data_IF_157534648239
#
_entry.id   IF_157534648239
#
_cell.length_a   1.000
_cell.length_b   1.000
_cell.length_c   1.000
_cell.angle_alpha   90.00
_cell.angle_beta   90.00
_cell.angle_gamma   90.00
#
_symmetry.space_group_name_H-M   'P 1'
#
loop_
_entity.id
_entity.type
_entity.pdbx_description
1 polymer ?
#
# COMPACT_ATOMS: atom_id res chain seq x y z
N UNK A 1 -16.52 15.89 38.17
CA UNK A 1 -15.58 15.74 38.19
C UNK A 1 -15.73 14.43 37.36
N UNK A 2 -16.73 13.50 36.72
CA UNK A 2 -16.88 12.60 36.14
C UNK A 2 -16.36 11.29 34.87
N UNK A 3 -15.79 12.67 34.47
CA UNK A 3 -15.49 12.66 32.60
C UNK A 3 -14.00 11.43 33.00
N UNK A 4 -13.21 12.09 33.87
CA UNK A 4 -11.57 11.58 34.10
C UNK A 4 -11.77 10.04 34.87
N UNK A 5 -12.27 9.74 35.28
CA UNK A 5 -12.72 7.67 35.70
C UNK A 5 -13.38 7.49 35.15
N UNK A 6 -13.86 7.43 33.80
CA UNK A 6 -14.65 6.82 32.47
C UNK A 6 -13.40 6.64 31.85
N UNK A 7 -12.38 7.28 31.61
CA UNK A 7 -11.72 7.11 30.89
C UNK A 7 -10.19 6.82 31.61
N UNK A 8 -10.19 6.68 32.59
CA UNK A 8 -9.35 5.59 33.15
C UNK A 8 -9.90 3.83 33.46
N UNK A 9 -11.21 3.87 33.85
CA UNK A 9 -11.97 2.37 33.91
C UNK A 9 -11.73 1.77 32.05
N UNK A 10 -11.77 2.68 30.53
CA UNK A 10 -11.29 2.30 29.89
C UNK A 10 -10.23 1.56 29.46
N UNK A 11 -9.07 2.59 30.15
CA UNK A 11 -7.74 2.24 29.59
C UNK A 11 -7.32 1.12 30.76
N UNK A 12 -7.56 0.50 32.00
CA UNK A 12 -7.62 -0.71 33.09
C UNK A 12 -8.34 -1.56 32.00
N UNK A 13 -9.55 -1.50 31.26
CA UNK A 13 -10.02 -2.52 30.51
C UNK A 13 -9.46 -2.97 29.28
N UNK A 14 -8.93 -1.74 28.65
CA UNK A 14 -8.49 -1.99 27.21
C UNK A 14 -6.86 -2.85 27.53
N UNK A 15 -6.11 -2.58 28.63
CA UNK A 15 -4.77 -3.08 28.98
C UNK A 15 -4.87 -4.31 29.56
N UNK A 16 -6.21 -4.70 30.30
CA UNK A 16 -6.35 -6.15 31.29
C UNK A 16 -6.76 -7.14 29.85
N UNK A 17 -7.75 -6.74 28.93
CA UNK A 17 -8.07 -7.13 27.94
C UNK A 17 -6.69 -7.53 26.85
N UNK A 18 -6.12 -6.70 26.83
CA UNK A 18 -4.62 -6.94 25.62
C UNK A 18 -3.53 -7.65 26.75
N UNK A 19 -3.88 -7.86 27.85
CA UNK A 19 -2.64 -8.66 28.60
C UNK A 19 -3.39 -10.22 28.47
N UNK A 20 -4.54 -10.51 28.40
CA UNK A 20 -5.25 -11.54 28.57
C UNK A 20 -5.12 -12.25 27.49
N UNK A 21 -5.37 -11.33 26.29
CA UNK A 21 -5.07 -11.70 24.77
C UNK A 21 -3.92 -12.40 24.50
N UNK A 22 -2.75 -11.73 24.85
CA UNK A 22 -1.30 -11.63 24.85
C UNK A 22 -0.77 -13.25 25.47
N UNK A 23 -1.57 -13.51 27.00
CA UNK A 23 -1.73 -14.58 27.67
C UNK A 23 -2.13 -15.93 26.68
N UNK A 24 -2.91 -15.69 26.50
CA UNK A 24 -4.08 -16.31 25.68
C UNK A 24 -3.06 -17.00 24.27
N UNK A 25 -2.49 -16.38 23.75
CA UNK A 25 -1.55 -16.52 23.08
C UNK A 25 -0.44 -16.94 23.27
N UNK A 26 0.33 -16.64 24.40
CA UNK A 26 1.35 -17.25 24.67
C UNK A 26 1.05 -18.80 24.98
N UNK A 27 0.43 -19.10 25.88
CA UNK A 27 -0.56 -20.57 26.43
C UNK A 27 -0.20 -21.58 25.30
N UNK A 28 -1.37 -20.56 23.87
CA UNK A 28 -1.86 -21.19 23.22
C UNK A 28 -0.79 -21.72 22.04
N UNK A 29 0.24 -20.95 22.16
CA UNK A 29 1.36 -20.87 20.84
C UNK A 29 1.69 -22.61 20.46
N UNK A 30 2.05 -22.99 20.96
CA UNK A 30 2.19 -24.68 20.27
C UNK A 30 1.32 -24.96 19.19
N UNK A 31 -0.21 -24.82 20.00
CA UNK A 31 -1.53 -25.49 19.07
C UNK A 31 -1.40 -24.12 18.17
N UNK A 32 -1.82 -22.95 18.01
CA UNK A 32 -1.87 -21.98 17.00
C UNK A 32 -0.71 -22.32 15.94
N UNK A 33 0.57 -22.33 16.41
CA UNK A 33 1.49 -22.75 15.04
C UNK A 33 1.31 -23.96 14.73
N UNK A 34 1.40 -24.68 15.12
CA UNK A 34 0.60 -26.20 14.30
C UNK A 34 -0.65 -26.21 14.18
N UNK A 35 -1.37 -25.09 13.71
CA UNK A 35 -2.74 -25.16 13.23
C UNK A 35 -2.17 -24.98 11.24
N UNK A 36 -2.99 -25.31 10.77
CA UNK A 36 -3.06 -25.03 9.14
C UNK A 36 -2.76 -23.44 9.15
N UNK A 37 -3.81 -22.70 10.06
CA UNK A 37 -3.25 -21.27 10.09
C UNK A 37 -2.30 -20.73 10.24
N UNK A 38 -1.61 -21.37 11.31
CA UNK A 38 -0.21 -21.06 12.05
C UNK A 38 0.96 -20.99 11.06
N UNK A 39 1.11 -22.65 10.67
CA UNK A 39 1.79 -22.27 9.42
C UNK A 39 1.50 -21.75 8.29
N UNK A 40 0.54 -21.42 7.76
CA UNK A 40 0.57 -20.22 6.72
C UNK A 40 1.11 -19.29 7.24
N UNK A 41 0.79 -18.56 8.22
CA UNK A 41 1.48 -17.40 9.08
C UNK A 41 3.16 -17.52 9.32
N UNK A 42 3.65 -18.74 9.75
CA UNK A 42 5.03 -19.20 10.09
C UNK A 42 5.47 -19.42 8.71
N UNK A 43 4.90 -19.72 7.67
CA UNK A 43 5.76 -19.84 6.08
C UNK A 43 5.45 -18.03 5.76
N UNK A 44 4.31 -17.24 5.99
CA UNK A 44 4.94 -16.52 5.30
C UNK A 44 5.64 -15.33 6.18
N UNK A 45 5.84 -15.61 7.19
CA UNK A 45 6.56 -14.96 8.51
C UNK A 45 8.24 -14.96 7.78
N UNK A 46 8.27 -16.46 7.17
CA UNK A 46 9.64 -16.57 6.96
C UNK A 46 9.89 -16.21 5.66
N UNK A 47 9.04 -16.37 4.98
CA UNK A 47 9.29 -15.77 3.28
C UNK A 47 9.14 -14.34 3.36
N UNK A 48 8.87 -13.46 4.42
CA UNK A 48 9.34 -12.44 4.34
C UNK A 48 10.45 -11.69 4.97
N UNK A 49 10.87 -12.40 6.24
CA UNK A 49 12.22 -12.53 6.63
C UNK A 49 13.43 -12.74 5.91
N UNK A 50 13.52 -14.30 4.78
CA UNK A 50 14.10 -14.28 3.32
C UNK A 50 14.08 -13.29 2.95
N UNK A 51 13.27 -12.39 2.21
CA UNK A 51 13.25 -11.53 1.34
C UNK A 51 14.23 -10.03 1.97
N UNK A 52 14.20 -10.09 3.36
CA UNK A 52 14.54 -9.47 3.89
C UNK A 52 16.03 -9.56 3.83
N UNK A 53 16.39 -10.42 4.43
CA UNK A 53 17.57 -11.09 3.95
C UNK A 53 18.44 -11.37 2.50
N UNK A 54 17.42 -11.54 1.41
CA UNK A 54 17.94 -11.34 0.50
C UNK A 54 18.50 -9.97 -0.01
N UNK A 55 17.87 -8.49 0.59
CA UNK A 55 18.14 -7.44 0.30
C UNK A 55 19.81 -7.15 0.64
N UNK A 56 19.93 -8.20 1.87
CA UNK A 56 21.68 -7.97 2.85
C UNK A 56 22.51 -8.88 1.62
N UNK A 57 22.09 -9.51 0.58
CA UNK A 57 22.83 -10.22 -0.41
C UNK A 57 23.37 -9.76 -1.47
N UNK A 58 22.76 -8.48 -1.60
CA UNK A 58 22.69 -7.78 -3.19
C UNK A 58 24.47 -7.29 -3.01
N UNK A 59 25.01 -7.05 -4.29
CA UNK A 59 25.87 -6.07 -4.14
C UNK A 59 26.35 -4.66 -3.91
N UNK A 60 24.97 -4.11 -3.84
CA UNK A 60 24.99 -2.87 -3.49
C UNK A 60 23.35 -2.92 -2.27
N UNK A 61 23.38 -2.83 -1.57
CA UNK A 61 22.14 -2.99 -0.75
C UNK A 61 21.47 -1.44 -0.56
N UNK A 62 22.85 -0.43 -0.78
CA UNK A 62 22.23 1.18 -0.32
C UNK A 62 21.52 1.54 -1.41
N UNK A 63 22.40 1.60 -2.65
CA UNK A 63 21.81 1.81 -4.07
C UNK A 63 20.02 0.86 -4.16
N UNK A 64 19.99 -0.03 -3.78
CA UNK A 64 18.66 -0.47 -3.70
C UNK A 64 17.19 -0.01 -2.97
N UNK A 65 18.24 0.43 -1.85
CA UNK A 65 17.59 1.20 -0.57
C UNK A 65 16.88 2.65 -1.34
N UNK A 66 17.57 3.18 -2.01
CA UNK A 66 17.67 4.47 -2.37
C UNK A 66 16.81 4.95 -3.74
N UNK A 67 16.61 3.64 -4.27
CA UNK A 67 15.83 2.92 -5.41
C UNK A 67 14.29 2.95 -5.08
N UNK A 68 14.30 2.11 -3.93
CA UNK A 68 13.25 2.12 -3.15
C UNK A 68 12.17 3.10 -3.08
N UNK A 69 12.93 3.68 -1.82
CA UNK A 69 12.42 5.29 -1.76
C UNK A 69 11.93 5.88 -2.38
N UNK A 70 13.19 6.20 -4.05
CA UNK A 70 12.66 6.90 -4.91
C UNK A 70 11.94 6.49 -5.42
N UNK A 71 10.95 5.51 -5.81
CA UNK A 71 10.18 4.81 -6.49
C UNK A 71 8.50 5.29 -5.35
N UNK A 72 8.93 4.96 -4.47
CA UNK A 72 7.78 5.53 -3.01
C UNK A 72 7.15 6.91 -3.32
N UNK A 73 8.56 7.47 -3.05
CA UNK A 73 8.36 9.29 -3.40
C UNK A 73 7.95 9.82 -4.88
N UNK A 74 8.16 9.15 -5.95
CA UNK A 74 7.59 9.45 -7.14
C UNK A 74 5.96 9.15 -7.32
N UNK A 75 5.59 7.84 -6.47
CA UNK A 75 4.30 7.53 -6.58
C UNK A 75 3.57 8.42 -4.91
N UNK A 76 4.56 8.52 -4.33
CA UNK A 76 3.26 10.49 -3.81
C UNK A 76 3.30 11.27 -4.17
N UNK A 77 4.12 11.92 -5.13
CA UNK A 77 4.52 12.84 -5.75
C UNK A 77 3.35 12.93 -7.24
N UNK A 78 2.67 11.94 -7.83
CA UNK A 78 2.32 11.49 -8.87
C UNK A 78 0.42 11.50 -8.14
N UNK A 79 0.38 10.99 -7.13
CA UNK A 79 -0.86 11.28 -6.34
C UNK A 79 -1.15 12.89 -6.14
N UNK A 80 -0.22 13.27 -5.60
CA UNK A 80 -0.16 14.72 -4.58
C UNK A 80 -0.36 15.95 -6.12
N UNK A 81 0.40 15.31 -7.25
CA UNK A 81 0.26 16.47 -8.35
C UNK A 81 -1.16 15.99 -8.99
N UNK A 82 -1.57 14.84 -9.01
CA UNK A 82 -2.84 14.56 -9.76
C UNK A 82 -3.76 15.50 -8.83
N UNK A 83 -4.00 16.00 -7.85
CA UNK A 83 -4.84 16.71 -6.85
C UNK A 83 -5.21 17.97 -7.91
N UNK A 84 -3.89 18.75 -8.23
CA UNK A 84 -3.83 19.77 -9.05
C UNK A 84 -4.76 19.74 -10.42
N UNK A 85 -4.82 18.52 -11.06
CA UNK A 85 -5.26 18.47 -12.16
C UNK A 85 -6.99 18.20 -12.14
N UNK A 86 -7.36 17.98 -10.94
CA UNK A 86 -8.76 17.92 -10.50
C UNK A 86 -9.35 18.72 -9.92
N UNK A 87 -9.99 19.71 -10.40
CA UNK A 87 -10.69 20.95 -9.33
C UNK A 87 -11.32 20.73 -8.52
N UNK A 88 -12.44 19.66 -8.29
CA UNK A 88 -12.73 18.89 -6.33
C UNK A 88 -11.95 18.30 -5.49
N UNK A 89 -10.53 18.49 -6.03
CA UNK A 89 -9.03 17.81 -4.83
C UNK A 89 -8.12 18.96 -5.03
N UNK A 90 -8.32 19.78 -5.85
CA UNK A 90 -7.08 20.48 -6.08
C UNK A 90 -6.95 21.73 -4.85
N UNK A 91 -7.51 21.56 -3.87
CA UNK A 91 -7.57 22.22 -2.60
C UNK A 91 -7.05 21.37 -1.22
N UNK A 92 -6.86 19.86 -1.47
CA UNK A 92 -6.25 18.59 -0.71
C UNK A 92 -5.18 18.87 -0.07
N UNK A 93 -4.45 18.73 1.04
CA UNK A 93 -3.11 19.22 1.48
C UNK A 93 -2.63 17.91 1.46
N UNK A 94 -0.81 18.23 1.14
CA UNK A 94 0.32 16.94 1.08
C UNK A 94 -0.65 15.55 2.14
N UNK A 95 -0.71 15.95 3.17
CA UNK A 95 -1.11 14.79 4.10
C UNK A 95 -2.24 13.64 3.48
N UNK A 96 -3.01 14.42 2.84
CA UNK A 96 -4.29 13.97 2.19
C UNK A 96 -3.28 12.27 0.90
N UNK A 97 -2.73 13.42 -0.16
CA UNK A 97 -2.16 12.67 -0.56
C UNK A 97 -1.21 11.39 -0.25
N UNK A 98 -0.75 10.87 0.78
CA UNK A 98 -0.13 10.68 1.42
C UNK A 98 -0.65 9.30 1.68
N UNK A 99 -2.41 9.82 2.57
CA UNK A 99 -3.70 9.14 2.57
C UNK A 99 -3.91 8.41 1.35
N UNK A 100 -4.36 8.91 0.38
CA UNK A 100 -4.37 8.17 -0.57
C UNK A 100 -3.62 7.40 -1.42
N UNK A 101 -2.37 7.97 -1.24
CA UNK A 101 -1.07 6.71 -1.92
C UNK A 101 -1.24 5.06 -0.39
N UNK A 102 -1.41 5.49 0.51
CA UNK A 102 -1.50 4.25 1.32
C UNK A 102 -2.52 3.46 0.93
N UNK A 103 -3.94 4.30 1.20
CA UNK A 103 -5.29 3.26 0.93
C UNK A 103 -5.04 2.58 -0.39
N UNK A 104 -4.55 3.05 -1.52
CA UNK A 104 -4.07 2.63 -2.97
C UNK A 104 -3.66 1.76 -3.33
N UNK A 105 -2.13 1.60 -2.32
CA UNK A 105 -1.16 0.91 -1.93
C UNK A 105 -1.68 -0.32 -1.42
N UNK A 106 -2.61 -0.51 -0.13
CA UNK A 106 -3.56 -1.47 0.24
C UNK A 106 -4.60 -1.59 -1.12
N UNK A 107 -5.11 -1.07 -1.33
CA UNK A 107 -5.93 -1.77 -2.38
C UNK A 107 -5.64 -2.81 -3.63
N UNK A 108 -4.25 -2.20 -3.93
CA UNK A 108 -3.35 -3.15 -4.88
C UNK A 108 -2.89 -4.35 -3.91
N UNK A 109 -2.82 -4.07 -2.91
CA UNK A 109 -2.96 -5.62 -2.03
C UNK A 109 -3.35 -6.78 -1.96
N UNK A 110 -4.57 -5.84 -1.58
CA UNK A 110 -6.41 -6.79 -1.60
C UNK A 110 -6.05 -7.82 -2.99
N UNK A 111 -6.64 -8.86 -2.95
CA UNK A 111 -6.61 -10.13 -3.84
C UNK A 111 -7.88 -9.90 -5.08
N UNK A 112 -7.81 -9.09 -5.60
CA UNK A 112 -8.26 -8.51 -6.58
C UNK A 112 -7.78 -8.36 -8.21
N UNK A 113 -8.05 -8.73 -9.15
CA UNK A 113 -7.31 -8.66 -10.68
C UNK A 113 -6.81 -7.69 -10.49
N UNK A 114 -5.77 -7.35 -10.77
CA UNK A 114 -4.68 -5.96 -10.88
C UNK A 114 -4.80 -4.76 -10.09
N UNK A 115 -5.52 -5.15 -8.93
CA UNK A 115 -6.32 -4.14 -7.62
C UNK A 115 -7.58 -3.64 -8.22
N UNK A 116 -8.02 -3.80 -9.48
CA UNK A 116 -9.54 -3.27 -9.36
C UNK A 116 -10.91 -3.12 -8.63
N UNK A 117 -11.11 -2.50 -8.64
CA UNK A 117 -11.96 -2.50 -7.31
C UNK A 117 -11.96 -1.81 -6.45
N UNK A 118 -11.21 -2.43 -5.83
CA UNK A 118 -10.76 -2.49 -4.32
C UNK A 118 -9.31 -1.28 -3.98
N UNK A 119 -9.02 -0.96 -5.05
CA UNK A 119 -8.41 0.68 -5.28
C UNK A 119 -8.93 1.50 -5.37
N UNK A 120 -10.19 1.61 -6.34
CA UNK A 120 -11.37 2.60 -6.36
C UNK A 120 -11.88 2.95 -4.74
N UNK A 121 -12.57 1.54 -4.06
CA UNK A 121 -13.04 1.77 -3.18
C UNK A 121 -12.10 2.37 -1.95
N UNK A 122 -11.28 1.88 -1.53
CA UNK A 122 -9.97 2.62 -0.83
C UNK A 122 -9.64 3.95 -0.85
N UNK A 123 -9.41 4.51 -2.15
CA UNK A 123 -9.44 5.98 -2.31
C UNK A 123 -10.48 6.87 -2.36
N UNK A 124 -11.86 6.70 -2.64
CA UNK A 124 -12.66 6.98 -2.15
C UNK A 124 -13.28 6.90 -0.79
N UNK A 125 -13.08 6.37 -0.06
CA UNK A 125 -12.84 6.12 1.11
C UNK A 125 -11.65 6.98 2.16
N UNK A 126 -10.61 7.00 1.21
CA UNK A 126 -9.56 7.94 1.61
C UNK A 126 -9.77 9.54 1.33
N UNK A 127 -10.34 9.28 0.69
CA UNK A 127 -11.07 11.19 -0.26
C UNK A 127 -12.48 11.75 0.88
N UNK A 128 -13.31 10.60 0.66
CA UNK A 128 -14.57 10.55 1.56
C UNK A 128 -14.22 11.33 3.22
N UNK A 129 -13.02 10.72 4.03
CA UNK A 129 -12.86 11.14 5.14
C UNK A 129 -12.33 12.82 5.32
N UNK A 130 -11.76 13.08 4.42
CA UNK A 130 -11.33 15.01 4.13
C UNK A 130 -12.55 15.94 3.52
N UNK A 131 -14.00 15.23 3.28
CA UNK A 131 -15.22 15.57 2.95
C UNK A 131 -15.39 15.50 1.30
N UNK A 132 -14.48 14.95 0.58
CA UNK A 132 -15.14 14.89 -0.80
C UNK A 132 -16.46 14.16 -1.67
N UNK A 133 -16.95 14.40 -2.56
CA UNK A 133 -18.11 13.69 -2.81
C UNK A 133 -17.53 12.48 -3.37
N UNK A 134 -18.31 11.24 -3.16
CA UNK A 134 -18.31 9.73 -3.58
C UNK A 134 -18.63 9.80 -5.40
N UNK A 135 -19.26 10.88 -5.75
CA UNK A 135 -18.68 10.75 -7.43
C UNK A 135 -17.41 11.44 -7.86
N UNK A 136 -16.87 12.27 -6.84
CA UNK A 136 -15.72 13.22 -7.32
C UNK A 136 -14.48 11.76 -6.53
N UNK A 137 -14.55 11.41 -5.87
CA UNK A 137 -13.42 10.56 -5.52
C UNK A 137 -13.39 9.20 -6.10
N UNK A 138 -14.59 8.65 -7.17
CA UNK A 138 -14.68 8.17 -7.77
C UNK A 138 -14.13 8.19 -9.07
N UNK A 139 -14.45 9.31 -9.81
CA UNK A 139 -13.84 10.38 -11.11
C UNK A 139 -12.20 10.28 -10.43
N UNK A 140 -11.39 11.22 -9.63
CA UNK A 140 -10.91 11.12 -9.07
C UNK A 140 -9.72 9.48 -9.09
N UNK A 141 -10.30 8.28 -8.40
CA UNK A 141 -9.79 7.16 -8.78
C UNK A 141 -8.83 6.47 -9.59
N UNK A 142 -10.42 7.04 -10.73
CA UNK A 142 -10.10 6.19 -12.18
C UNK A 142 -9.38 6.98 -13.06
N UNK A 143 -9.00 8.40 -12.38
CA UNK A 143 -8.04 9.21 -13.17
C UNK A 143 -6.63 8.60 -13.21
N UNK A 144 -6.23 8.37 -11.37
CA UNK A 144 -5.58 7.54 -11.16
C UNK A 144 -4.99 6.47 -12.08
N UNK A 145 -5.71 5.40 -11.77
CA UNK A 145 -6.29 4.39 -11.86
C UNK A 145 -5.55 4.13 -13.29
N UNK A 146 -6.21 4.41 -14.15
CA UNK A 146 -6.51 4.25 -15.62
C UNK A 146 -5.52 5.36 -16.17
N UNK A 147 -6.13 6.61 -16.17
CA UNK A 147 -5.02 7.63 -17.46
C UNK A 147 -3.04 7.16 -16.72
N UNK A 148 -2.87 7.12 -15.07
CA UNK A 148 -1.83 7.52 -15.00
C UNK A 148 -1.46 5.82 -14.65
N UNK A 149 -1.67 5.03 -14.46
CA UNK A 149 -1.12 3.59 -13.84
C UNK A 149 -1.45 2.84 -14.73
N UNK A 150 -2.56 2.33 -15.28
CA UNK A 150 -2.68 1.63 -16.34
C UNK A 150 -2.07 2.19 -18.33
N UNK A 151 -2.96 3.75 -18.17
CA UNK A 151 -1.68 3.90 -19.44
C UNK A 151 -0.72 4.07 -19.68
N UNK A 152 -0.23 5.02 -18.90
CA UNK A 152 1.67 4.88 -18.54
C UNK A 152 1.92 3.76 -18.95
N UNK A 153 1.95 2.61 -18.00
CA UNK A 153 2.94 1.04 -18.10
C UNK A 153 2.20 0.42 -19.31
N UNK A 154 1.14 0.38 -20.08
CA UNK A 154 0.66 0.47 -21.65
C UNK A 154 1.58 1.01 -22.24
N UNK A 155 1.40 2.28 -22.82
CA UNK A 155 2.03 2.89 -23.76
C UNK A 155 3.90 2.66 -23.56
N UNK A 156 4.35 2.73 -21.71
CA UNK A 156 5.80 2.55 -22.06
C UNK A 156 6.23 0.72 -22.54
N UNK A 157 5.49 0.04 -22.03
CA UNK A 157 5.16 -1.52 -22.27
C UNK A 157 4.94 -1.99 -24.06
N UNK A 158 4.34 -0.89 -24.46
CA UNK A 158 4.42 -1.32 -25.85
C UNK A 158 5.62 -0.13 -27.08
N UNK A 159 5.94 0.52 -25.96
CA UNK A 159 6.85 1.29 -26.65
C UNK A 159 8.54 0.61 -26.76
N UNK A 160 8.34 -0.46 -25.01
CA UNK A 160 8.94 -1.43 -24.79
C UNK A 160 9.65 -2.10 -26.13
N UNK A 161 8.13 -2.85 -26.32
CA UNK A 161 7.90 -4.17 -27.45
C UNK A 161 8.61 -3.72 -28.84
N UNK A 162 8.28 -2.50 -29.13
CA UNK A 162 8.32 -1.81 -30.88
C UNK A 162 10.46 -1.46 -30.30
N UNK A 163 10.80 -0.99 -29.54
CA UNK A 163 11.94 -0.96 -29.41
C UNK A 163 13.47 -2.14 -29.59
N UNK A 164 12.67 -2.89 -28.76
CA UNK A 164 13.32 -4.54 -28.13
C UNK A 164 13.84 -4.22 -29.13
N UNK A 165 13.20 -5.18 -30.38
CA UNK A 165 13.51 -5.85 -31.55
C UNK A 165 14.59 -4.86 -32.26
N UNK A 166 14.29 -3.58 -32.22
CA UNK A 166 15.12 -2.63 -33.12
C UNK A 166 16.98 -2.17 -32.18
N UNK A 167 16.67 -2.78 -31.23
CA UNK A 167 17.99 -2.45 -30.43
C UNK A 167 18.80 -3.71 -30.22
N UNK A 168 17.95 -4.97 -30.34
CA UNK A 168 18.45 -6.27 -30.29
C UNK A 168 19.47 -6.83 -31.76
N UNK A 169 18.97 -5.98 -32.47
CA UNK A 169 19.37 -5.97 -33.86
C UNK A 169 20.83 -4.96 -34.14
N UNK A 170 20.84 -4.01 -33.46
CA UNK A 170 22.07 -3.22 -33.81
C UNK A 170 23.24 -4.06 -32.64
N UNK A 171 22.51 -4.81 -31.76
CA UNK A 171 24.19 -5.41 -30.78
C UNK A 171 24.30 -6.94 -31.52
N UNK A 172 24.09 -7.82 -32.69
CA UNK A 172 23.85 -8.72 -32.97
C UNK A 172 24.69 -8.64 -34.69
N UNK A 173 25.07 -6.87 -34.76
CA UNK A 173 26.16 -6.60 -35.52
C UNK A 173 27.52 -6.45 -35.39
#
# INVERSE_FOLDING_TARGET
>A
MDCRCRFFEQIVFVVSFGVLGIIGVWLFRKQIISSKFGQKIGNLLKGFLEGIQTIRKLDRPFLFILHSLNIWLMYYLMTYLAFFSFAPTSHLTPVVGLMVMVFGALGVALPSPGGMGAYQGLVMVALGIYGVAQSDGFSFANILFFSVQIGCNVVFGILALILLPIINRKNRG
#
